data_IF_951153902440
#
_entry.id   IF_951153902440
#
_cell.length_a   1.000
_cell.length_b   1.000
_cell.length_c   1.000
_cell.angle_alpha   90.00
_cell.angle_beta   90.00
_cell.angle_gamma   90.00
#
_symmetry.space_group_name_H-M   'P 1'
#
loop_
_entity.id
_entity.type
_entity.pdbx_description
1 polymer ?
#
# COMPACT_ATOMS: atom_id res chain seq x y z
N UNK A 1 -34.74 -42.94 -19.28
CA UNK A 1 -34.76 -42.73 -17.74
C UNK A 1 -33.24 -43.03 -17.22
N UNK A 2 -32.33 -43.89 -17.34
CA UNK A 2 -31.41 -44.05 -16.53
C UNK A 2 -30.55 -42.80 -16.83
N UNK A 3 -30.11 -42.25 -18.44
CA UNK A 3 -29.45 -41.26 -18.35
C UNK A 3 -29.87 -40.27 -17.37
N UNK A 4 -31.18 -39.60 -17.28
CA UNK A 4 -31.65 -38.75 -16.41
C UNK A 4 -31.49 -38.89 -14.83
N UNK A 5 -31.17 -40.39 -14.46
CA UNK A 5 -30.49 -40.83 -13.02
C UNK A 5 -29.09 -40.45 -13.18
N UNK A 6 -28.47 -41.00 -14.48
CA UNK A 6 -27.10 -40.75 -14.15
C UNK A 6 -26.68 -39.05 -14.23
N UNK A 7 -27.10 -38.53 -14.69
CA UNK A 7 -26.92 -36.70 -14.75
C UNK A 7 -27.30 -36.16 -13.45
N UNK A 8 -28.07 -37.07 -12.81
CA UNK A 8 -28.52 -36.27 -11.29
C UNK A 8 -27.72 -36.59 -10.01
N UNK A 9 -27.16 -38.01 -10.52
CA UNK A 9 -26.01 -38.60 -9.49
C UNK A 9 -24.85 -37.39 -9.88
N UNK A 10 -24.59 -37.48 -10.60
CA UNK A 10 -23.70 -37.02 -11.53
C UNK A 10 -23.22 -35.31 -10.52
N UNK A 11 -24.65 -34.73 -11.13
CA UNK A 11 -25.21 -33.41 -10.13
C UNK A 11 -24.32 -33.09 -9.06
N UNK A 12 -25.27 -34.23 -8.41
CA UNK A 12 -24.81 -34.42 -6.81
C UNK A 12 -24.13 -34.82 -6.14
N UNK A 13 -22.90 -35.36 -6.85
CA UNK A 13 -21.98 -35.85 -6.72
C UNK A 13 -20.53 -34.32 -6.91
N UNK A 14 -21.04 -33.96 -8.01
CA UNK A 14 -20.53 -32.30 -7.83
C UNK A 14 -20.25 -31.24 -6.78
N UNK A 15 -21.75 -31.09 -6.70
CA UNK A 15 -22.75 -29.96 -5.56
C UNK A 15 -22.08 -30.25 -4.09
N UNK A 16 -21.77 -31.80 -3.95
CA UNK A 16 -21.27 -31.97 -2.61
C UNK A 16 -19.69 -32.22 -2.38
N UNK A 17 -18.60 -32.01 -3.12
CA UNK A 17 -17.46 -31.76 -3.34
C UNK A 17 -16.93 -31.02 -3.66
N UNK A 18 -17.91 -29.71 -4.43
CA UNK A 18 -17.10 -28.43 -4.76
C UNK A 18 -16.99 -27.66 -3.62
N UNK A 19 -18.32 -27.28 -2.57
CA UNK A 19 -17.68 -26.53 -1.11
C UNK A 19 -16.63 -26.37 -0.55
N UNK A 20 -15.99 -27.25 -0.60
CA UNK A 20 -14.42 -27.53 0.26
C UNK A 20 -13.28 -26.39 -0.01
N UNK A 21 -13.92 -26.65 -1.78
CA UNK A 21 -12.52 -25.99 -2.48
C UNK A 21 -13.14 -24.45 -2.82
N UNK A 22 -14.63 -24.41 -2.62
CA UNK A 22 -15.09 -22.31 -2.98
C UNK A 22 -14.38 -22.18 -2.00
N UNK A 23 -15.12 -22.56 -0.49
CA UNK A 23 -14.46 -22.29 0.73
C UNK A 23 -13.33 -21.96 1.02
N UNK A 24 -12.11 -22.66 0.88
CA UNK A 24 -10.93 -22.83 0.86
C UNK A 24 -10.43 -21.41 -0.35
N UNK A 25 -10.87 -21.25 -1.36
CA UNK A 25 -10.57 -20.46 -2.43
C UNK A 25 -11.53 -18.94 -1.91
N UNK A 26 -12.18 -18.52 -1.23
CA UNK A 26 -12.71 -17.48 -0.70
C UNK A 26 -11.83 -17.17 0.60
N UNK A 27 -11.53 -17.98 1.40
CA UNK A 27 -10.65 -17.92 2.68
C UNK A 27 -9.03 -17.33 2.12
N UNK A 28 -8.70 -18.14 1.48
CA UNK A 28 -7.27 -17.58 0.80
C UNK A 28 -7.15 -16.05 0.44
N UNK A 29 -8.61 -15.66 -0.20
CA UNK A 29 -8.76 -14.45 -0.99
C UNK A 29 -8.80 -13.46 -0.18
N UNK A 30 -9.62 -14.16 0.99
CA UNK A 30 -9.46 -13.20 2.24
C UNK A 30 -8.54 -12.39 3.48
N UNK A 31 -7.17 -14.04 3.01
CA UNK A 31 -6.55 -13.83 4.12
C UNK A 31 -5.21 -12.91 2.89
N UNK A 32 -5.71 -12.64 1.72
CA UNK A 32 -4.69 -11.58 1.10
C UNK A 32 -4.99 -10.10 0.96
N UNK A 33 -6.31 -9.93 1.16
CA UNK A 33 -7.17 -8.58 1.34
C UNK A 33 -7.06 -8.56 2.36
N UNK A 34 -6.88 -8.98 3.46
CA UNK A 34 -6.67 -8.44 5.14
C UNK A 34 -5.04 -7.56 5.23
N UNK A 35 -4.21 -8.82 4.68
CA UNK A 35 -2.96 -8.19 4.73
C UNK A 35 -2.93 -6.90 3.68
N UNK A 36 -2.80 -6.69 2.61
CA UNK A 36 -3.49 -5.50 1.32
C UNK A 36 -3.57 -4.26 2.34
N UNK A 37 -4.62 -4.50 2.82
CA UNK A 37 -5.74 -2.91 3.70
C UNK A 37 -4.78 -2.55 4.41
N UNK A 38 -3.94 -3.37 5.35
CA UNK A 38 -3.52 -3.05 6.41
C UNK A 38 -1.73 -2.23 5.62
N UNK A 39 -1.28 -2.42 4.90
CA UNK A 39 0.02 -2.11 4.26
C UNK A 39 -0.78 -1.02 3.79
N UNK A 40 -1.92 -0.84 3.03
CA UNK A 40 -2.12 0.23 1.83
C UNK A 40 -2.30 1.69 3.21
N UNK A 41 -2.54 1.55 4.29
CA UNK A 41 -2.87 2.55 5.11
C UNK A 41 -1.65 3.18 5.56
N UNK A 42 -0.51 2.35 5.90
CA UNK A 42 0.81 2.62 6.58
C UNK A 42 1.67 3.22 5.45
N UNK A 43 1.43 2.50 3.69
CA UNK A 43 1.86 3.42 2.76
C UNK A 43 1.22 4.75 2.61
N UNK A 44 0.06 5.16 2.51
CA UNK A 44 -0.75 6.30 2.54
C UNK A 44 -0.25 7.43 3.63
N UNK A 45 0.19 6.63 4.79
CA UNK A 45 0.98 7.83 5.98
C UNK A 45 2.14 7.99 5.88
N UNK A 46 3.23 7.31 5.36
CA UNK A 46 3.98 7.29 4.82
C UNK A 46 4.14 8.47 3.77
N UNK A 47 3.23 8.30 2.57
CA UNK A 47 3.42 9.31 1.65
C UNK A 47 2.97 10.66 1.75
N UNK A 48 1.88 10.78 3.05
CA UNK A 48 1.55 12.02 3.35
C UNK A 48 2.73 12.26 3.91
N UNK A 49 3.59 11.74 4.93
CA UNK A 49 4.71 12.26 6.01
C UNK A 49 5.83 13.10 4.86
N UNK A 50 6.03 12.35 3.97
CA UNK A 50 6.84 13.00 2.57
C UNK A 50 6.31 14.12 1.79
N UNK A 51 5.12 14.04 1.69
CA UNK A 51 4.61 15.21 0.64
C UNK A 51 4.34 16.47 1.61
N UNK A 52 4.29 16.13 2.93
CA UNK A 52 4.63 17.17 3.79
C UNK A 52 5.60 18.13 3.86
N UNK A 53 6.89 16.92 4.27
CA UNK A 53 7.82 17.45 4.35
C UNK A 53 8.46 18.28 3.33
N UNK A 54 8.30 17.97 1.42
CA UNK A 54 8.36 18.49 0.59
C UNK A 54 8.28 19.56 0.43
N UNK A 55 6.68 20.00 0.76
CA UNK A 55 5.75 21.38 0.99
C UNK A 55 6.58 22.48 1.37
N UNK A 56 7.07 22.01 2.88
CA UNK A 56 7.82 22.40 4.07
C UNK A 56 9.39 22.72 3.89
N UNK A 57 9.99 21.99 2.67
CA UNK A 57 11.63 22.00 2.06
C UNK A 57 11.81 21.81 2.67
N UNK A 58 11.63 20.24 4.00
CA UNK A 58 12.56 19.75 4.89
C UNK A 58 12.75 18.85 4.77
N UNK A 59 12.89 18.15 3.51
CA UNK A 59 13.91 16.99 2.94
C UNK A 59 15.00 17.34 2.81
N UNK A 60 15.68 16.13 3.75
CA UNK A 60 17.44 16.31 3.82
C UNK A 60 17.83 16.17 2.20
N UNK A 61 18.28 16.68 2.07
CA UNK A 61 19.32 16.61 0.58
C UNK A 61 20.12 15.75 0.37
N UNK A 62 20.56 15.16 1.46
CA UNK A 62 21.90 13.86 1.88
C UNK A 62 21.30 12.94 1.93
N UNK A 63 20.26 11.80 2.69
CA UNK A 63 19.42 11.15 3.47
C UNK A 63 17.92 11.08 2.92
N UNK A 64 17.71 11.76 2.61
CA UNK A 64 16.08 11.98 1.69
C UNK A 64 15.19 11.32 3.08
N UNK A 65 15.64 11.89 4.41
CA UNK A 65 14.61 11.64 5.57
C UNK A 65 13.36 12.78 5.23
N UNK A 66 12.67 12.57 5.53
CA UNK A 66 11.63 13.36 5.68
C UNK A 66 11.54 13.95 6.85
N UNK A 67 12.14 15.04 7.51
CA UNK A 67 11.97 16.10 9.15
C UNK A 67 10.68 16.73 8.70
N UNK A 68 10.07 16.65 9.69
CA UNK A 68 8.74 17.61 10.19
C UNK A 68 9.12 18.83 9.93
N UNK A 69 7.72 19.62 9.79
CA UNK A 69 8.37 21.13 9.44
C UNK A 69 9.01 22.43 10.72
N UNK A 70 9.72 23.47 10.25
CA UNK A 70 10.54 23.78 11.02
C UNK A 70 11.53 22.92 11.58
N UNK A 71 12.43 22.21 11.38
CA UNK A 71 12.94 21.31 11.45
C UNK A 71 14.77 22.26 10.75
N UNK A 72 15.51 22.49 11.60
CA UNK A 72 16.62 22.93 11.27
C UNK A 72 17.63 22.29 11.10
N UNK A 73 17.57 20.84 11.30
CA UNK A 73 18.91 19.77 11.10
C UNK A 73 18.27 18.72 11.04
N UNK A 74 18.30 17.84 9.83
CA UNK A 74 18.32 16.27 9.67
C UNK A 74 18.09 15.34 11.47
N UNK A 75 16.97 14.88 11.56
CA UNK A 75 16.96 14.07 12.72
C UNK A 75 17.70 12.39 12.03
N UNK A 76 17.82 12.08 11.29
CA UNK A 76 18.54 11.05 11.11
C UNK A 76 20.34 11.22 10.72
N UNK A 77 20.82 12.23 9.83
CA UNK A 77 22.00 12.10 9.50
C UNK A 77 22.44 13.56 10.05
N UNK A 78 21.95 14.40 10.93
CA UNK A 78 22.05 15.28 11.51
C UNK A 78 22.98 16.80 10.92
N UNK A 79 22.18 16.69 9.47
CA UNK A 79 22.80 17.86 8.39
C UNK A 79 21.96 19.19 8.66
N UNK A 80 22.55 19.97 8.51
CA UNK A 80 21.52 21.40 7.99
C UNK A 80 20.42 21.27 7.11
N UNK A 81 19.32 21.71 7.24
CA UNK A 81 18.31 21.43 6.25
C UNK A 81 18.46 22.92 6.08
N UNK A 82 17.73 23.27 4.20
CA UNK A 82 18.03 23.98 3.53
C UNK A 82 16.76 25.32 4.80
N UNK A 83 16.96 26.58 4.01
CA UNK A 83 16.12 27.66 4.90
C UNK A 83 14.99 27.08 4.01
N UNK A 84 13.37 26.95 4.38
CA UNK A 84 12.20 27.11 3.70
C UNK A 84 11.74 28.42 3.04
N UNK A 85 11.63 27.65 1.48
CA UNK A 85 11.75 28.63 0.31
C UNK A 85 12.76 28.76 -0.46
N UNK A 86 13.92 28.55 -0.23
CA UNK A 86 14.95 28.42 -1.12
C UNK A 86 14.86 26.83 -2.04
N UNK A 87 14.35 25.56 -1.81
CA UNK A 87 13.97 24.86 -2.97
C UNK A 87 13.29 24.82 -4.16
N UNK A 88 12.50 25.89 -4.33
CA UNK A 88 11.96 26.33 -5.53
C UNK A 88 12.02 27.42 -6.51
N UNK A 89 13.78 28.01 -6.47
CA UNK A 89 13.94 28.85 -7.00
C UNK A 89 15.15 28.54 -8.33
N UNK A 90 15.30 27.20 -8.29
CA UNK A 90 16.58 26.73 -9.32
C UNK A 90 15.13 25.75 -10.66
N UNK A 91 14.29 25.94 -10.76
CA UNK A 91 13.23 25.29 -11.36
C UNK A 91 12.47 26.07 -12.60
N UNK A 92 12.77 27.09 -12.80
CA UNK A 92 12.22 28.08 -14.08
C UNK A 92 12.57 27.51 -15.24
N UNK A 93 12.14 27.45 -15.93
CA UNK A 93 12.80 27.61 -17.47
C UNK A 93 13.67 28.44 -18.23
N UNK A 94 14.49 28.05 -18.41
CA UNK A 94 15.08 29.52 -19.67
C UNK A 94 15.26 29.13 -20.91
#
# INVERSE_FOLDING_TARGET
>A
MEVLIAVLMAAVAVAAVLPPFVARGRAARAASGAGGARDDGLLEAEIARYREALRAGTVCEHCTFANPPGSRYCADCGRRLPAPGTAGAAAGPA
#
